data_IF_225280950188
#
_entry.id   IF_225280950188
#
_cell.length_a   1.000
_cell.length_b   1.000
_cell.length_c   1.000
_cell.angle_alpha   90.00
_cell.angle_beta   90.00
_cell.angle_gamma   90.00
#
_symmetry.space_group_name_H-M   'P 1'
#
loop_
_entity.id
_entity.type
_entity.pdbx_description
1 polymer ?
#
# COMPACT_ATOMS: atom_id res chain seq x y z
N UNK A 1 -47.58 -88.07 26.23
CA UNK A 1 -46.50 -86.92 26.99
C UNK A 1 -44.91 -87.08 26.50
N UNK A 2 -44.22 -85.99 25.83
CA UNK A 2 -43.60 -85.73 25.93
C UNK A 2 -43.44 -84.78 24.54
N UNK A 3 -43.39 -82.90 25.08
CA UNK A 3 -43.01 -82.15 24.69
C UNK A 3 -41.71 -81.91 24.34
N UNK A 4 -41.44 -81.51 23.09
CA UNK A 4 -40.27 -81.21 22.96
C UNK A 4 -40.06 -79.72 23.22
N UNK A 5 -38.60 -79.23 23.49
CA UNK A 5 -37.64 -78.48 24.03
C UNK A 5 -37.43 -77.41 23.36
N UNK A 6 -38.23 -76.19 23.61
CA UNK A 6 -37.77 -74.63 22.95
C UNK A 6 -35.85 -74.69 22.77
N UNK A 7 -35.25 -74.59 22.15
CA UNK A 7 -33.70 -73.97 21.81
C UNK A 7 -33.70 -72.50 22.08
N UNK A 8 -33.05 -71.94 23.03
CA UNK A 8 -33.29 -70.53 22.93
C UNK A 8 -31.65 -70.07 21.76
N UNK A 9 -31.93 -69.66 21.16
CA UNK A 9 -31.11 -69.12 20.04
C UNK A 9 -30.75 -67.79 20.60
N UNK A 10 -29.49 -67.30 20.49
CA UNK A 10 -28.49 -66.08 20.93
C UNK A 10 -28.66 -65.56 20.25
N UNK A 11 -29.32 -63.84 19.09
CA UNK A 11 -29.14 -63.10 18.79
C UNK A 11 -27.89 -62.43 19.26
N UNK A 12 -26.88 -62.82 18.18
CA UNK A 12 -25.15 -61.68 17.65
C UNK A 12 -26.08 -60.80 17.24
N UNK A 13 -26.07 -58.91 17.72
CA UNK A 13 -25.98 -58.05 17.10
C UNK A 13 -24.48 -57.69 16.25
N UNK A 14 -24.67 -57.59 15.21
CA UNK A 14 -23.68 -56.97 14.09
C UNK A 14 -23.73 -55.74 13.79
N UNK A 15 -22.72 -55.04 14.98
CA UNK A 15 -22.54 -53.72 15.05
C UNK A 15 -22.23 -53.41 13.77
N UNK A 16 -22.85 -52.48 13.24
CA UNK A 16 -22.59 -51.59 11.98
C UNK A 16 -21.55 -50.63 12.23
N UNK A 17 -19.80 -50.90 11.91
CA UNK A 17 -19.07 -50.13 12.30
C UNK A 17 -18.87 -48.75 11.01
N UNK A 18 -19.96 -48.17 11.31
CA UNK A 18 -19.86 -46.64 10.69
C UNK A 18 -18.09 -46.01 10.68
N UNK A 19 -17.81 -46.94 9.46
CA UNK A 19 -16.42 -45.41 9.26
C UNK A 19 -16.85 -44.20 8.64
N UNK A 20 -16.83 -43.54 9.63
CA UNK A 20 -16.85 -41.85 9.46
C UNK A 20 -15.07 -41.76 8.61
N UNK A 21 -15.24 -41.49 7.27
CA UNK A 21 -13.94 -40.79 6.46
C UNK A 21 -13.44 -39.79 7.26
N UNK A 22 -12.37 -40.02 8.09
CA UNK A 22 -11.39 -38.74 8.64
C UNK A 22 -11.03 -38.43 7.84
N UNK A 23 -11.32 -37.32 7.26
CA UNK A 23 -10.56 -36.20 6.67
C UNK A 23 -9.10 -36.00 7.16
N UNK A 24 -7.94 -36.39 6.29
CA UNK A 24 -6.90 -35.89 6.94
C UNK A 24 -6.86 -34.61 6.67
N UNK A 25 -6.86 -33.91 7.74
CA UNK A 25 -6.65 -32.22 7.85
C UNK A 25 -5.43 -32.39 7.04
N UNK A 26 -6.10 -31.62 5.51
CA UNK A 26 -4.85 -31.42 4.45
C UNK A 26 -4.77 -29.83 5.46
N UNK A 27 -2.86 -29.56 5.48
CA UNK A 27 -2.89 -28.19 5.25
C UNK A 27 -3.68 -27.58 4.72
N UNK A 28 -3.82 -26.40 5.72
CA UNK A 28 -5.07 -25.37 5.46
C UNK A 28 -4.61 -25.15 3.89
N UNK A 29 -5.83 -24.82 2.59
CA UNK A 29 -6.04 -24.52 1.82
C UNK A 29 -5.66 -23.08 1.98
N UNK A 30 -4.62 -22.42 1.13
CA UNK A 30 -3.82 -21.10 1.09
C UNK A 30 -5.21 -20.04 1.24
N UNK A 31 -5.31 -19.56 2.27
CA UNK A 31 -5.94 -18.21 2.37
C UNK A 31 -4.87 -17.61 1.63
N UNK A 32 -5.50 -16.29 0.97
CA UNK A 32 -4.54 -15.17 1.25
C UNK A 32 -4.30 -14.61 2.76
N UNK A 33 -3.02 -14.40 2.74
CA UNK A 33 -2.59 -14.59 4.41
C UNK A 33 -3.03 -13.36 4.80
N UNK A 34 -3.51 -13.35 5.89
CA UNK A 34 -3.80 -11.87 6.70
C UNK A 34 -2.50 -10.97 6.45
N UNK A 35 -2.96 -9.37 5.40
CA UNK A 35 -1.64 -8.79 5.54
C UNK A 35 -1.64 -8.50 6.83
N UNK A 36 -0.56 -7.94 7.40
CA UNK A 36 -0.20 -7.54 8.71
C UNK A 36 -0.68 -8.73 10.22
N UNK A 37 -0.03 -10.16 9.38
CA UNK A 37 -0.75 -11.30 10.70
C UNK A 37 0.95 -11.45 11.37
N UNK A 38 1.64 -10.55 12.03
CA UNK A 38 2.84 -11.00 12.73
C UNK A 38 3.23 -12.43 13.74
N UNK A 39 2.14 -12.65 14.11
CA UNK A 39 2.14 -13.38 14.92
C UNK A 39 0.70 -14.73 14.25
N UNK A 40 0.86 -14.55 13.02
CA UNK A 40 0.24 -16.08 12.12
C UNK A 40 -0.79 -16.50 12.79
N UNK A 41 -1.48 -15.62 12.93
CA UNK A 41 -2.76 -16.61 14.05
C UNK A 41 -4.26 -16.33 13.30
N UNK A 42 -3.60 -16.17 12.13
CA UNK A 42 -4.96 -15.81 10.40
C UNK A 42 -5.81 -14.18 10.80
N UNK A 43 -5.43 -13.60 11.86
CA UNK A 43 -5.69 -12.49 12.12
C UNK A 43 -5.04 -11.18 11.81
N UNK A 44 -5.52 -10.33 10.85
CA UNK A 44 -4.73 -8.56 10.91
C UNK A 44 -4.63 -8.36 12.04
N UNK A 45 -3.04 -7.99 11.97
CA UNK A 45 -2.88 -6.82 13.80
C UNK A 45 -2.57 -5.58 13.01
N UNK A 46 -2.65 -4.37 13.76
CA UNK A 46 -2.62 -3.00 13.87
C UNK A 46 -1.30 -3.01 14.24
N UNK A 47 -0.75 -1.70 13.10
CA UNK A 47 -0.02 -1.25 13.00
C UNK A 47 -0.05 0.27 13.30
N UNK A 48 0.76 1.16 14.05
CA UNK A 48 0.51 2.56 14.65
C UNK A 48 2.03 3.05 14.32
N UNK A 49 1.56 3.81 13.39
CA UNK A 49 3.27 4.88 13.53
C UNK A 49 3.15 5.68 13.86
N UNK A 50 4.77 6.12 14.59
CA UNK A 50 4.71 7.18 15.75
C UNK A 50 6.28 7.86 15.49
N UNK A 51 6.24 8.41 14.40
CA UNK A 51 7.68 8.90 13.70
C UNK A 51 8.18 9.83 14.64
N UNK A 52 7.58 10.90 15.12
CA UNK A 52 7.94 11.97 15.49
C UNK A 52 7.99 11.65 17.14
N UNK A 53 8.27 10.65 17.87
CA UNK A 53 8.07 10.19 18.73
C UNK A 53 9.43 10.51 19.43
N UNK A 54 9.18 10.57 21.14
CA UNK A 54 10.80 11.48 21.61
C UNK A 54 11.10 9.47 22.28
N UNK A 55 12.44 9.26 22.43
CA UNK A 55 12.77 8.38 22.64
C UNK A 55 13.55 9.09 24.01
N UNK A 56 13.25 9.02 25.23
CA UNK A 56 13.71 9.22 25.79
C UNK A 56 14.04 10.89 25.75
N UNK A 57 15.51 11.08 25.92
CA UNK A 57 15.38 13.19 25.68
C UNK A 57 16.05 13.03 23.94
N UNK A 58 16.03 11.85 23.36
CA UNK A 58 16.04 12.12 21.57
C UNK A 58 14.95 12.44 21.10
N UNK A 59 14.86 13.66 20.61
CA UNK A 59 13.44 14.11 20.07
C UNK A 59 13.53 13.01 18.59
N UNK A 60 12.41 13.12 18.52
CA UNK A 60 11.66 12.43 17.38
C UNK A 60 12.22 11.88 16.21
N UNK A 61 12.64 11.03 17.07
CA UNK A 61 13.28 9.52 16.98
C UNK A 61 12.68 8.66 16.38
N UNK A 62 11.52 8.72 17.00
CA UNK A 62 10.28 8.02 16.21
C UNK A 62 10.30 6.55 16.85
N UNK A 63 8.99 6.18 17.00
CA UNK A 63 8.67 4.51 17.11
C UNK A 63 7.31 3.95 16.18
N UNK A 64 7.10 2.35 16.59
CA UNK A 64 5.93 1.63 16.07
C UNK A 64 5.70 1.33 16.74
N UNK A 65 4.30 0.84 17.03
CA UNK A 65 3.59 0.35 17.76
C UNK A 65 2.49 -0.88 16.82
N UNK A 66 3.08 -1.93 17.77
CA UNK A 66 1.95 -3.57 16.68
C UNK A 66 0.69 -3.70 18.06
N UNK A 67 -0.41 -3.78 17.69
CA UNK A 67 -1.49 -4.31 18.74
C UNK A 67 -1.89 -6.19 17.68
N UNK A 68 -1.30 -6.82 18.25
CA UNK A 68 -2.25 -7.93 17.88
C UNK A 68 -3.39 -8.37 18.41
N UNK A 69 -4.37 -8.35 17.13
CA UNK A 69 -5.71 -8.01 17.11
C UNK A 69 -6.67 -9.07 17.89
N UNK A 70 -6.04 -10.37 17.86
CA UNK A 70 -7.05 -11.44 18.13
C UNK A 70 -6.31 -11.27 20.12
N UNK A 71 -5.43 -11.04 20.99
CA UNK A 71 -4.96 -10.93 21.86
C UNK A 71 -5.01 -9.31 22.76
N UNK A 72 -5.15 -8.24 21.83
CA UNK A 72 -5.07 -6.73 22.13
C UNK A 72 -3.95 -6.56 22.64
N UNK A 73 -2.87 -7.65 22.54
CA UNK A 73 -1.13 -7.52 23.46
C UNK A 73 -0.54 -6.26 22.61
N UNK A 74 0.06 -5.65 23.14
CA UNK A 74 0.86 -4.34 22.40
C UNK A 74 2.37 -4.57 22.64
N UNK A 75 3.11 -4.09 21.58
CA UNK A 75 4.70 -4.18 21.79
C UNK A 75 4.64 -2.96 20.99
N UNK A 76 5.67 -2.09 21.55
CA UNK A 76 6.19 -0.28 20.82
C UNK A 76 7.48 -0.75 20.60
N UNK A 77 8.08 -0.70 19.43
CA UNK A 77 9.55 -0.74 18.84
C UNK A 77 10.08 0.65 18.94
N UNK A 78 10.94 0.60 19.30
CA UNK A 78 12.02 2.01 18.55
C UNK A 78 13.59 1.87 18.32
N UNK A 79 14.77 1.99 17.86
CA UNK A 79 15.50 1.90 17.92
C UNK A 79 16.31 1.68 19.01
N UNK A 80 16.11 1.98 20.32
CA UNK A 80 16.73 1.82 21.22
C UNK A 80 15.82 0.06 22.01
N UNK A 81 15.09 -0.39 21.05
CA UNK A 81 14.58 -1.31 21.96
C UNK A 81 15.30 -2.98 21.61
N UNK A 82 15.90 -3.90 22.40
CA UNK A 82 16.55 -4.82 22.12
C UNK A 82 16.50 -5.59 21.26
N UNK A 83 17.62 -5.68 20.78
CA UNK A 83 18.26 -6.09 19.40
C UNK A 83 17.85 -5.36 17.88
N UNK A 84 17.22 -4.07 17.87
CA UNK A 84 17.08 -3.02 16.54
C UNK A 84 18.28 -2.56 16.85
N UNK A 85 19.43 -2.67 15.50
CA UNK A 85 20.34 -2.23 15.28
C UNK A 85 20.62 -0.75 15.11
N UNK A 86 21.49 0.04 15.07
CA UNK A 86 21.43 1.06 15.38
C UNK A 86 21.21 1.70 16.90
N UNK A 87 21.48 3.04 16.87
CA UNK A 87 21.16 3.94 18.37
C UNK A 87 20.00 4.85 17.91
N UNK A 88 18.82 5.64 19.19
CA UNK A 88 18.14 6.76 18.22
C UNK A 88 18.92 7.73 18.27
N UNK A 89 18.78 8.72 17.33
CA UNK A 89 19.56 10.37 16.81
C UNK A 89 18.29 11.07 16.56
N UNK A 90 18.24 12.48 16.81
CA UNK A 90 17.57 13.36 16.56
C UNK A 90 16.94 13.32 15.35
N UNK A 91 15.69 13.28 14.82
CA UNK A 91 15.28 13.46 13.71
C UNK A 91 15.04 12.25 12.67
N UNK A 92 15.46 10.89 13.37
CA UNK A 92 15.79 9.42 12.73
C UNK A 92 14.24 9.36 12.18
N UNK A 93 13.09 9.61 12.50
CA UNK A 93 11.43 9.65 12.30
C UNK A 93 11.64 7.72 11.98
N UNK A 94 12.01 6.88 13.36
CA UNK A 94 11.88 5.97 12.77
C UNK A 94 10.15 5.35 12.63
N UNK A 95 9.80 5.05 12.24
CA UNK A 95 8.06 4.22 11.95
C UNK A 95 7.78 5.24 11.21
N UNK A 96 8.30 6.31 10.05
CA UNK A 96 7.92 7.30 9.32
C UNK A 96 7.12 6.49 8.17
N UNK A 97 7.23 5.58 8.00
CA UNK A 97 6.13 4.45 7.27
C UNK A 97 6.38 2.81 7.27
N UNK A 98 5.63 2.41 7.08
CA UNK A 98 5.88 0.85 7.44
C UNK A 98 4.85 -0.27 5.73
N UNK A 99 5.72 -1.34 6.16
CA UNK A 99 4.94 -2.40 5.21
C UNK A 99 4.77 -3.80 5.57
N UNK A 100 4.62 -4.89 4.86
CA UNK A 100 4.61 -6.04 5.66
C UNK A 100 4.90 -7.08 4.58
N UNK A 101 5.26 -8.18 4.83
CA UNK A 101 5.38 -9.21 3.85
C UNK A 101 6.08 -10.15 4.53
N UNK A 102 5.84 -11.58 4.52
CA UNK A 102 6.56 -13.13 4.40
C UNK A 102 7.63 -13.13 3.65
N UNK A 103 8.62 -12.47 3.61
CA UNK A 103 9.65 -12.76 3.12
C UNK A 103 10.27 -14.11 3.31
N UNK A 104 10.34 -15.15 4.30
CA UNK A 104 11.41 -16.47 4.76
C UNK A 104 10.03 -17.56 4.47
N UNK A 105 8.92 -17.06 4.34
CA UNK A 105 8.13 -18.18 3.81
C UNK A 105 7.52 -19.22 4.82
N UNK A 106 7.77 -18.52 6.35
CA UNK A 106 6.88 -19.53 7.41
C UNK A 106 5.25 -19.11 8.00
N UNK A 107 5.22 -17.83 7.11
CA UNK A 107 3.49 -17.14 7.83
C UNK A 107 3.16 -16.92 8.31
N UNK A 108 4.28 -16.14 9.01
CA UNK A 108 4.08 -14.81 9.72
C UNK A 108 4.83 -13.73 8.92
N UNK A 109 4.23 -12.98 8.69
CA UNK A 109 4.59 -11.28 8.57
C UNK A 109 5.74 -11.08 8.78
N UNK A 110 6.76 -10.43 7.96
CA UNK A 110 7.39 -9.51 8.21
C UNK A 110 6.91 -8.05 8.67
N UNK A 111 7.55 -7.48 9.74
CA UNK A 111 7.42 -5.77 9.64
C UNK A 111 9.01 -5.30 8.93
N UNK A 112 8.35 -4.51 8.09
CA UNK A 112 9.51 -3.75 7.53
C UNK A 112 9.18 -1.92 7.85
N UNK A 113 10.34 -1.55 8.15
CA UNK A 113 10.15 -0.15 8.92
C UNK A 113 11.05 0.90 8.41
N UNK A 114 10.40 2.08 7.91
CA UNK A 114 11.18 3.11 7.49
C UNK A 114 11.64 4.57 8.57
N UNK A 115 12.81 4.69 8.18
CA UNK A 115 13.81 5.70 8.96
C UNK A 115 14.43 6.64 8.23
N UNK A 116 13.70 7.49 7.10
CA UNK A 116 14.51 8.40 5.96
C UNK A 116 15.67 9.24 6.90
N UNK A 117 14.95 10.10 8.13
CA UNK A 117 16.18 10.66 8.61
C UNK A 117 16.84 10.51 9.17
N UNK A 118 17.33 9.01 8.90
CA UNK A 118 18.58 8.34 9.88
C UNK A 118 19.89 8.78 8.89
N UNK A 119 21.01 8.89 9.70
CA UNK A 119 22.30 9.36 9.39
C UNK A 119 22.34 10.22 8.50
N UNK A 120 22.20 11.64 9.12
CA UNK A 120 22.09 12.84 8.08
C UNK A 120 20.85 12.65 6.80
N UNK A 121 20.10 11.88 7.16
CA UNK A 121 19.05 11.69 6.03
C UNK A 121 19.20 10.99 4.95
N UNK A 122 20.32 10.26 5.32
CA UNK A 122 20.88 9.33 4.91
C UNK A 122 20.11 7.83 3.91
N UNK A 123 19.01 7.49 5.48
CA UNK A 123 18.25 6.84 5.56
C UNK A 123 18.08 5.17 5.59
N UNK A 124 17.17 4.57 6.12
CA UNK A 124 17.28 3.13 6.83
C UNK A 124 16.40 2.66 6.48
N UNK A 125 16.31 1.37 6.60
CA UNK A 125 15.07 0.41 7.01
C UNK A 125 15.59 -0.99 7.45
N UNK A 126 14.34 -1.36 8.45
CA UNK A 126 14.52 -1.86 9.14
C UNK A 126 13.34 -3.48 9.05
N UNK A 127 13.44 -4.76 8.96
CA UNK A 127 12.98 -5.69 8.30
C UNK A 127 13.31 -6.82 9.84
N UNK A 128 11.67 -6.69 10.64
CA UNK A 128 11.65 -7.42 11.96
C UNK A 128 10.69 -8.68 11.83
N UNK A 129 11.42 -10.08 11.73
CA UNK A 129 10.94 -10.44 11.41
C UNK A 129 9.30 -11.23 12.52
N UNK A 130 8.13 -11.57 11.98
CA UNK A 130 7.24 -12.16 12.46
C UNK A 130 7.35 -13.54 13.28
N UNK A 131 6.55 -14.08 14.05
CA UNK A 131 6.81 -15.60 14.74
C UNK A 131 5.63 -15.59 15.47
N UNK A 132 5.08 -16.49 15.77
CA UNK A 132 3.98 -17.23 16.58
C UNK A 132 3.81 -16.66 18.09
N UNK A 133 4.87 -16.14 18.31
CA UNK A 133 4.81 -15.25 19.63
C UNK A 133 4.96 -13.75 19.74
N UNK A 134 4.68 -13.31 18.00
CA UNK A 134 5.11 -12.19 17.65
C UNK A 134 6.74 -11.91 17.31
N UNK A 135 6.71 -10.22 16.56
CA UNK A 135 7.50 -9.78 16.11
C UNK A 135 8.86 -9.78 16.82
N UNK A 136 10.17 -10.58 16.34
CA UNK A 136 11.27 -10.78 17.15
C UNK A 136 12.14 -9.74 16.89
N UNK A 137 12.14 -8.38 17.61
CA UNK A 137 13.38 -7.55 17.67
C UNK A 137 14.61 -8.42 17.43
N UNK A 138 15.23 -9.70 18.39
CA UNK A 138 16.84 -9.91 18.13
C UNK A 138 17.02 -10.04 16.70
N UNK A 139 15.96 -9.83 15.97
CA UNK A 139 16.70 -10.74 14.39
C UNK A 139 16.39 -9.67 13.59
N UNK A 140 16.25 -8.59 14.14
CA UNK A 140 16.16 -7.52 13.33
C UNK A 140 17.28 -7.11 12.14
N UNK A 141 17.17 -6.85 11.02
CA UNK A 141 18.09 -6.79 9.51
C UNK A 141 17.90 -5.19 9.42
N UNK A 142 18.79 -4.42 9.72
CA UNK A 142 18.99 -2.95 9.21
C UNK A 142 19.65 -2.74 7.37
N UNK A 143 18.81 -2.62 6.72
CA UNK A 143 19.60 -1.88 5.59
C UNK A 143 19.50 -0.81 5.08
N UNK A 144 20.61 -0.04 4.98
CA UNK A 144 21.05 1.24 4.00
C UNK A 144 21.57 1.42 2.58
N UNK A 145 22.18 2.09 2.09
CA UNK A 145 22.88 2.43 0.62
C UNK A 145 24.33 1.94 0.65
N UNK A 146 24.85 1.54 1.91
CA UNK A 146 26.33 0.69 2.04
C UNK A 146 26.20 -0.28 2.70
N UNK A 147 24.71 -1.06 3.00
CA UNK A 147 24.86 -2.84 3.48
C UNK A 147 24.71 -3.56 2.38
N UNK A 148 25.83 -4.69 2.49
CA UNK A 148 26.22 -5.31 1.39
C UNK A 148 25.23 -5.78 0.54
N UNK A 149 25.60 -5.89 -0.88
CA UNK A 149 24.39 -6.43 -2.37
C UNK A 149 23.49 -5.17 -1.97
N UNK A 150 23.31 -3.82 -1.66
CA UNK A 150 22.67 -2.80 -1.91
C UNK A 150 23.29 -1.68 -2.95
N UNK A 151 22.59 -1.51 -4.29
CA UNK A 151 23.69 -0.87 -4.87
C UNK A 151 23.79 0.84 -4.53
N UNK A 152 24.71 1.49 -4.96
CA UNK A 152 25.17 2.46 -4.65
C UNK A 152 25.57 2.63 -3.17
N UNK A 153 25.61 4.31 -3.00
CA UNK A 153 26.47 4.37 -1.76
C UNK A 153 25.70 5.80 -1.28
N UNK A 154 25.25 5.43 0.38
CA UNK A 154 24.82 6.36 1.02
C UNK A 154 25.35 7.59 1.18
N UNK A 155 24.36 8.68 1.26
CA UNK A 155 24.74 10.18 1.01
C UNK A 155 23.56 10.93 1.77
N UNK A 156 24.09 11.92 2.21
CA UNK A 156 23.02 12.83 3.37
C UNK A 156 22.19 13.63 2.41
N UNK A 157 20.52 13.36 3.14
CA UNK A 157 19.71 13.86 2.28
C UNK A 157 19.32 12.92 0.72
N UNK A 158 19.56 12.19 0.92
CA UNK A 158 18.99 10.74 -0.05
C UNK A 158 17.53 10.15 0.50
N UNK A 159 17.07 10.16 1.43
CA UNK A 159 15.95 10.08 2.27
C UNK A 159 15.29 8.30 2.10
N UNK A 160 16.41 7.51 1.70
CA UNK A 160 16.34 5.24 2.01
C UNK A 160 15.19 5.39 2.84
N UNK A 161 14.02 4.75 2.26
CA UNK A 161 12.64 4.65 3.47
C UNK A 161 11.63 5.80 3.77
N UNK A 162 11.55 6.65 2.77
CA UNK A 162 10.82 7.76 2.65
C UNK A 162 9.69 6.79 2.14
N UNK A 163 9.39 5.66 1.18
CA UNK A 163 8.27 5.26 0.89
C UNK A 163 8.74 3.68 1.03
N UNK A 164 7.81 2.64 1.56
CA UNK A 164 7.95 1.25 1.59
C UNK A 164 6.48 0.70 0.41
N UNK A 165 6.87 -0.54 -0.17
CA UNK A 165 5.58 -1.34 -0.77
C UNK A 165 6.13 -3.36 -0.61
N UNK A 166 5.82 -3.68 -0.23
CA UNK A 166 6.13 -5.55 -0.16
C UNK A 166 5.13 -6.00 -0.16
N UNK A 167 5.31 -7.21 -0.75
CA UNK A 167 4.29 -8.49 -1.01
C UNK A 167 5.04 -9.29 -1.93
N UNK A 168 3.98 -10.25 -2.07
CA UNK A 168 4.12 -11.46 -3.37
C UNK A 168 4.39 -11.32 -4.64
N UNK A 169 5.06 -11.49 -5.12
CA UNK A 169 4.25 -11.28 -6.65
C UNK A 169 3.88 -12.57 -7.39
N UNK A 170 2.82 -12.36 -8.39
CA UNK A 170 1.88 -13.71 -8.93
C UNK A 170 2.43 -14.56 -9.09
N UNK A 171 4.55 -14.91 -9.04
CA UNK A 171 4.87 -15.75 -8.84
C UNK A 171 5.18 -16.41 -7.97
N UNK A 172 4.80 -16.16 -6.97
CA UNK A 172 5.37 -16.78 -5.28
C UNK A 172 6.78 -16.05 -4.98
N UNK A 173 7.04 -14.87 -5.34
CA UNK A 173 8.38 -14.64 -4.71
C UNK A 173 8.43 -13.25 -3.91
N UNK A 174 9.03 -13.24 -2.94
CA UNK A 174 8.61 -12.06 -2.27
C UNK A 174 9.45 -10.56 -2.78
N UNK A 175 8.55 -9.80 -2.58
CA UNK A 175 9.38 -8.34 -3.18
C UNK A 175 9.44 -7.17 -1.76
N UNK A 176 10.42 -6.40 -2.01
CA UNK A 176 10.01 -4.99 -1.50
C UNK A 176 10.91 -3.72 -2.39
N UNK A 177 10.14 -2.70 -2.02
CA UNK A 177 10.57 -1.58 -3.00
C UNK A 177 10.25 -0.84 -1.84
N UNK A 178 11.39 0.48 -2.20
CA UNK A 178 12.13 1.22 -1.16
C UNK A 178 12.35 2.69 -1.93
N UNK A 179 11.62 3.28 -1.32
CA UNK A 179 11.48 4.90 -2.33
C UNK A 179 13.03 5.83 -1.19
N UNK A 180 13.92 6.35 -2.57
CA UNK A 180 14.61 7.29 -1.96
C UNK A 180 14.24 8.82 -2.67
N UNK A 181 13.61 9.65 -2.57
CA UNK A 181 13.08 10.61 -3.17
C UNK A 181 14.43 11.48 -3.81
N UNK A 182 15.81 11.78 -2.68
CA UNK A 182 16.57 13.06 -2.29
C UNK A 182 18.24 12.11 -3.71
N UNK A 183 17.48 10.79 -3.95
CA UNK A 183 19.07 10.69 -4.57
C UNK A 183 19.24 11.03 -5.36
N UNK A 184 20.85 11.80 -5.49
CA UNK A 184 21.31 12.41 -6.82
C UNK A 184 21.35 11.58 -8.22
N UNK A 185 20.73 11.92 -8.97
CA UNK A 185 20.99 11.09 -10.50
C UNK A 185 21.82 12.22 -11.52
N UNK A 186 22.87 11.56 -11.90
CA UNK A 186 24.23 12.25 -13.04
C UNK A 186 23.73 13.72 -12.70
N UNK A 187 24.07 13.76 -11.26
CA UNK A 187 24.70 15.34 -10.57
C UNK A 187 23.17 16.09 -10.84
N UNK A 188 21.77 15.58 -10.84
CA UNK A 188 20.83 15.99 -10.87
C UNK A 188 20.70 16.12 -9.20
N UNK A 189 20.18 16.71 -8.47
CA UNK A 189 19.99 16.54 -7.17
C UNK A 189 18.35 16.54 -6.57
N UNK A 190 18.50 15.67 -6.04
CA UNK A 190 16.98 14.88 -5.27
C UNK A 190 15.83 14.53 -7.06
N UNK A 191 16.97 13.94 -7.40
CA UNK A 191 16.05 13.36 -8.87
C UNK A 191 15.31 12.07 -8.29
N UNK A 192 15.77 11.05 -7.86
CA UNK A 192 14.85 9.95 -6.98
C UNK A 192 15.73 8.80 -7.58
N UNK A 193 15.16 7.90 -6.80
CA UNK A 193 15.41 6.43 -6.86
C UNK A 193 14.28 6.02 -6.05
N UNK A 194 13.86 4.35 -6.59
CA UNK A 194 13.75 3.37 -6.03
C UNK A 194 14.88 2.33 -5.68
N UNK A 195 14.93 1.40 -4.58
CA UNK A 195 15.33 0.26 -5.01
C UNK A 195 14.83 -1.38 -4.51
N UNK A 196 14.85 -1.94 -5.59
CA UNK A 196 13.69 -3.04 -5.58
C UNK A 196 14.18 -4.29 -5.15
N UNK A 197 13.61 -5.09 -3.98
CA UNK A 197 14.67 -6.11 -3.45
C UNK A 197 13.34 -7.36 -4.29
N UNK A 198 14.27 -8.39 -4.72
CA UNK A 198 13.40 -9.42 -5.51
C UNK A 198 14.28 -10.44 -5.32
N UNK A 199 13.86 -11.58 -4.41
CA UNK A 199 14.27 -12.87 -3.94
C UNK A 199 15.46 -12.84 -3.81
N UNK A 200 15.83 -11.72 -2.47
CA UNK A 200 17.29 -11.43 -1.97
C UNK A 200 17.99 -10.66 -2.93
N UNK A 201 17.93 -9.90 -4.12
CA UNK A 201 18.57 -9.52 -4.76
C UNK A 201 18.11 -8.22 -5.00
N UNK A 202 18.63 -6.75 -4.65
CA UNK A 202 18.85 -5.41 -4.58
C UNK A 202 19.09 -5.21 -6.09
N UNK A 203 17.91 -4.24 -6.74
CA UNK A 203 18.62 -3.23 -7.84
C UNK A 203 18.10 -2.14 -7.65
N UNK A 204 18.66 -0.95 -8.36
CA UNK A 204 18.46 0.75 -8.10
C UNK A 204 18.02 0.86 -9.13
N UNK A 205 17.03 1.66 -8.81
CA UNK A 205 15.95 2.05 -10.54
C UNK A 205 15.81 3.68 -10.21
N UNK A 206 15.92 4.25 -11.73
CA UNK A 206 15.78 5.83 -11.52
C UNK A 206 15.64 5.77 -13.13
N UNK A 207 15.47 7.15 -13.53
CA UNK A 207 14.58 7.36 -14.82
C UNK A 207 15.91 7.81 -15.53
N UNK A 208 17.21 7.58 -15.32
CA UNK A 208 18.47 7.11 -16.28
C UNK A 208 18.72 5.66 -16.20
N UNK A 209 18.04 5.07 -16.30
CA UNK A 209 18.51 3.38 -15.67
C UNK A 209 17.53 2.90 -17.32
N UNK A 210 18.83 1.91 -18.00
CA UNK A 210 18.37 1.80 -19.71
C UNK A 210 17.02 0.71 -19.16
N UNK A 211 16.04 1.60 -20.29
CA UNK A 211 14.77 0.79 -20.75
C UNK A 211 13.78 1.78 -19.63
N UNK A 212 14.04 1.84 -18.59
CA UNK A 212 12.81 3.42 -17.86
C UNK A 212 12.74 4.21 -18.69
N UNK A 213 11.36 5.00 -19.10
CA UNK A 213 11.60 6.31 -19.60
C UNK A 213 11.19 7.11 -18.80
N UNK A 214 11.42 8.57 -19.55
CA UNK A 214 12.00 10.03 -18.90
C UNK A 214 13.17 9.99 -18.84
N UNK A 215 13.49 10.99 -18.09
CA UNK A 215 14.81 11.74 -17.84
C UNK A 215 14.68 11.99 -16.27
N UNK A 216 15.89 11.91 -15.37
CA UNK A 216 15.88 12.21 -14.11
C UNK A 216 15.86 13.94 -14.09
N UNK A 217 14.88 14.46 -13.21
CA UNK A 217 14.74 16.07 -13.06
C UNK A 217 15.81 16.46 -11.98
N UNK A 218 16.00 17.52 -11.98
CA UNK A 218 16.41 18.32 -10.84
C UNK A 218 14.62 18.57 -9.67
N UNK A 219 14.78 18.22 -8.78
CA UNK A 219 14.11 17.70 -7.62
C UNK A 219 12.72 17.05 -7.80
N UNK A 220 13.13 16.23 -8.90
CA UNK A 220 11.81 15.23 -9.63
C UNK A 220 11.71 14.40 -8.35
N UNK A 221 12.06 13.89 -7.57
CA UNK A 221 11.77 13.16 -6.83
C UNK A 221 11.27 11.83 -6.74
N UNK A 222 11.87 11.41 -7.97
CA UNK A 222 11.37 9.52 -8.21
C UNK A 222 11.34 8.77 -7.04
N UNK A 223 10.04 8.19 -6.42
CA UNK A 223 10.32 7.51 -5.46
C UNK A 223 9.10 8.13 -4.54
N UNK A 224 8.86 9.45 -4.32
CA UNK A 224 8.27 10.04 -3.71
C UNK A 224 6.93 9.40 -3.30
N UNK A 225 5.72 9.25 -4.21
CA UNK A 225 5.26 7.62 -3.89
C UNK A 225 5.27 6.78 -4.52
N UNK A 226 4.40 5.45 -3.99
CA UNK A 226 5.09 4.29 -4.16
C UNK A 226 3.65 3.23 -3.50
N UNK A 227 3.32 2.65 -4.63
CA UNK A 227 2.31 1.66 -4.31
C UNK A 227 2.74 0.51 -5.05
N UNK A 228 2.42 -0.70 -4.53
CA UNK A 228 2.52 -2.08 -5.59
C UNK A 228 1.32 -3.19 -5.41
N UNK A 229 1.21 -4.18 -6.18
CA UNK A 229 0.12 -5.41 -6.24
C UNK A 229 0.95 -6.74 -6.67
N UNK A 230 0.71 -7.72 -6.39
CA UNK A 230 1.40 -8.76 -7.21
C UNK A 230 2.04 -8.86 -8.67
N UNK A 231 1.97 -8.18 -9.51
CA UNK A 231 1.91 -7.50 -10.60
C UNK A 231 3.05 -6.85 -11.01
N UNK A 232 2.54 -5.84 -10.37
CA UNK A 232 3.26 -4.46 -10.95
C UNK A 232 3.19 -3.48 -9.29
N UNK A 233 4.15 -2.27 -9.94
CA UNK A 233 4.34 -1.05 -8.88
C UNK A 233 4.64 0.04 -9.57
N UNK A 234 3.98 1.48 -8.62
CA UNK A 234 4.17 2.62 -9.37
C UNK A 234 4.88 3.38 -8.41
N UNK A 235 5.57 4.43 -9.67
CA UNK A 235 6.24 5.26 -8.82
C UNK A 235 5.70 6.89 -9.09
N UNK A 236 5.20 7.62 -8.47
CA UNK A 236 5.37 8.54 -8.57
C UNK A 236 6.61 9.79 -8.32
N UNK A 237 6.77 10.71 -9.18
CA UNK A 237 7.94 11.56 -9.28
C UNK A 237 7.03 13.19 -9.59
N UNK A 238 5.98 13.57 -8.58
CA UNK A 238 5.28 14.55 -8.71
C UNK A 238 6.19 16.66 -9.14
N UNK A 239 7.37 16.02 -8.85
CA UNK A 239 7.98 17.16 -8.75
C UNK A 239 8.76 17.33 -10.63
N UNK A 240 8.58 16.30 -10.93
CA UNK A 240 9.28 16.02 -12.30
C UNK A 240 8.61 16.69 -13.74
N UNK A 241 8.64 17.44 -14.18
CA UNK A 241 8.19 18.17 -15.64
C UNK A 241 7.36 19.07 -15.40
N UNK A 242 7.77 19.71 -14.14
CA UNK A 242 6.76 20.95 -13.78
C UNK A 242 5.28 20.58 -13.38
N UNK A 243 4.83 19.58 -13.94
CA UNK A 243 2.99 19.31 -13.43
C UNK A 243 3.32 17.64 -12.77
N UNK A 244 4.32 16.60 -12.72
CA UNK A 244 4.97 15.51 -11.98
C UNK A 244 4.04 14.41 -13.14
N UNK A 245 5.11 13.42 -12.47
CA UNK A 245 5.13 11.64 -13.84
C UNK A 245 4.86 10.49 -12.53
N UNK A 246 4.28 9.61 -12.66
CA UNK A 246 3.93 8.39 -12.75
C UNK A 246 4.43 7.44 -13.71
N UNK A 247 5.40 6.74 -13.13
CA UNK A 247 5.95 5.17 -14.10
C UNK A 247 5.40 3.97 -13.72
N UNK A 248 5.30 3.00 -14.46
CA UNK A 248 4.48 1.81 -13.49
C UNK A 248 5.41 0.60 -14.52
N UNK A 249 5.81 -0.10 -13.51
CA UNK A 249 6.99 -0.80 -13.53
C UNK A 249 5.82 -2.63 -13.07
N UNK A 250 6.61 -3.38 -14.08
CA UNK A 250 6.29 -4.79 -13.56
C UNK A 250 7.08 -5.75 -12.91
N UNK A 251 6.98 -6.39 -11.59
CA UNK A 251 8.29 -6.92 -11.23
C UNK A 251 9.15 -7.84 -12.40
N UNK A 252 8.78 -7.92 -13.14
CA UNK A 252 9.82 -8.98 -14.55
C UNK A 252 11.08 -8.00 -14.22
N UNK A 253 11.96 -8.65 -14.42
CA UNK A 253 13.54 -8.30 -14.43
C UNK A 253 13.70 -8.61 -16.33
N UNK A 254 13.73 -7.41 -16.51
CA UNK A 254 14.25 -6.98 -17.92
C UNK A 254 15.38 -6.35 -18.36
N UNK A 255 16.28 -6.71 -18.60
CA UNK A 255 18.18 -6.20 -18.86
C UNK A 255 18.75 -5.68 -17.53
N UNK A 256 18.39 -6.19 -16.59
CA UNK A 256 18.56 -6.26 -15.18
C UNK A 256 17.82 -5.34 -14.29
N UNK A 257 16.82 -4.56 -14.83
CA UNK A 257 15.52 -4.32 -13.63
C UNK A 257 14.78 -4.29 -13.72
N UNK A 258 13.86 -4.15 -13.00
CA UNK A 258 12.19 -4.18 -13.05
C UNK A 258 12.03 -3.55 -14.74
N UNK A 259 10.94 -4.00 -15.68
CA UNK A 259 10.52 -3.59 -16.62
C UNK A 259 9.70 -2.53 -16.88
N UNK A 260 9.41 -1.46 -17.01
CA UNK A 260 9.18 -0.24 -16.89
C UNK A 260 7.92 -0.10 -18.42
N UNK A 261 6.84 -0.30 -17.77
CA UNK A 261 5.88 -0.45 -19.02
C UNK A 261 5.34 0.88 -19.67
N UNK A 262 5.13 1.73 -18.55
CA UNK A 262 4.61 2.63 -19.16
C UNK A 262 5.16 4.37 -18.42
N UNK A 263 5.23 5.38 -18.55
CA UNK A 263 5.52 6.44 -18.31
C UNK A 263 3.91 7.21 -18.26
N UNK A 264 3.35 7.85 -17.62
CA UNK A 264 2.43 8.95 -17.56
C UNK A 264 1.95 9.86 -16.81
N UNK A 265 1.58 11.04 -17.75
CA UNK A 265 1.95 12.41 -17.23
C UNK A 265 -0.08 12.85 -17.80
N UNK A 266 -0.01 14.22 -17.52
CA UNK A 266 -1.65 14.74 -17.87
C UNK A 266 -1.47 14.86 -19.59
N UNK A 267 -0.45 15.02 -20.05
CA UNK A 267 -0.24 15.63 -21.88
C UNK A 267 -0.29 14.01 -22.30
N UNK A 268 -0.15 12.88 -21.53
CA UNK A 268 0.15 11.41 -22.25
C UNK A 268 -0.90 11.66 -23.19
N UNK A 269 -1.02 11.64 -24.50
CA UNK A 269 -2.33 10.68 -25.43
C UNK A 269 -3.43 9.94 -24.66
N UNK A 270 -4.45 10.80 -24.54
CA UNK A 270 -5.96 9.48 -24.05
C UNK A 270 -5.54 9.46 -22.39
N UNK A 271 -4.78 10.62 -21.63
CA UNK A 271 -5.01 11.01 -20.28
C UNK A 271 -5.45 12.64 -20.78
N UNK A 272 -6.36 12.84 -19.60
CA UNK A 272 -7.46 14.00 -19.82
C UNK A 272 -6.78 14.89 -18.98
N UNK A 273 -6.88 16.38 -18.84
CA UNK A 273 -6.02 17.61 -18.39
C UNK A 273 -4.93 17.82 -19.37
N UNK A 274 -4.47 18.66 -18.48
CA UNK A 274 -3.24 19.38 -19.25
C UNK A 274 -2.56 19.70 -18.32
N UNK A 275 -1.28 19.33 -18.62
CA UNK A 275 -0.04 19.38 -17.41
C UNK A 275 0.23 20.73 -17.39
N UNK A 276 0.37 21.16 -15.71
CA UNK A 276 0.99 22.61 -15.70
C UNK A 276 1.73 22.52 -14.72
N UNK A 277 2.72 23.81 -14.68
CA UNK A 277 3.46 23.69 -13.25
C UNK A 277 2.77 23.73 -11.63
N UNK A 278 3.26 22.65 -10.96
CA UNK A 278 2.79 22.76 -9.77
C UNK A 278 1.54 21.41 -9.79
N UNK A 279 1.18 21.09 -11.11
CA UNK A 279 -0.34 20.45 -10.45
C UNK A 279 -0.08 19.07 -9.38
N UNK A 280 0.89 18.88 -9.50
CA UNK A 280 1.93 18.09 -8.29
C UNK A 280 1.20 16.39 -8.86
N UNK A 281 0.85 16.30 -10.01
CA UNK A 281 0.66 14.25 -10.57
C UNK A 281 1.68 13.32 -10.41
N UNK A 282 0.72 12.49 -9.44
CA UNK A 282 1.35 11.66 -8.77
C UNK A 282 1.92 11.74 -7.71
N UNK A 283 1.56 12.94 -6.42
CA UNK A 283 1.56 13.06 -5.22
C UNK A 283 1.38 12.14 -4.54
N UNK A 284 0.04 11.23 -4.85
CA UNK A 284 -0.22 9.70 -4.51
C UNK A 284 -1.03 9.01 -5.39
N UNK A 285 -0.74 7.73 -5.09
CA UNK A 285 -0.74 6.93 -6.12
C UNK A 285 -1.18 5.60 -5.59
N UNK A 286 -2.05 4.70 -6.31
CA UNK A 286 -2.43 3.39 -5.35
C UNK A 286 -2.81 2.44 -7.04
N UNK A 287 -2.07 1.20 -6.69
CA UNK A 287 -2.47 0.36 -7.67
C UNK A 287 -3.01 -1.06 -7.20
N UNK A 288 -3.77 -2.00 -8.31
CA UNK A 288 -4.45 -3.07 -7.79
C UNK A 288 -4.32 -3.75 -9.50
N UNK A 289 -4.21 -5.69 -9.18
CA UNK A 289 -4.55 -6.17 -10.43
C UNK A 289 -5.81 -5.98 -10.99
N UNK A 290 -5.50 -5.76 -12.41
CA UNK A 290 -7.20 -5.04 -13.09
C UNK A 290 -6.91 -5.99 -14.25
N UNK A 291 -8.41 -6.54 -14.94
CA UNK A 291 -8.61 -6.95 -15.83
C UNK A 291 -9.58 -6.18 -16.60
N UNK A 292 -9.76 -6.17 -17.60
CA UNK A 292 -11.20 -5.01 -18.21
C UNK A 292 -12.36 -5.96 -18.94
N UNK A 293 -11.73 -6.77 -19.05
CA UNK A 293 -12.70 -8.54 -19.46
C UNK A 293 -12.23 -9.60 -19.88
N UNK A 294 -13.06 -10.22 -20.05
CA UNK A 294 -13.28 -11.84 -20.03
C UNK A 294 -11.98 -12.70 -20.08
N UNK A 295 -11.28 -12.22 -21.41
CA UNK A 295 -10.17 -12.21 -22.52
C UNK A 295 -9.00 -11.38 -22.01
N UNK A 296 -9.32 -10.53 -21.64
CA UNK A 296 -8.05 -9.39 -21.60
C UNK A 296 -6.96 -10.26 -20.47
N UNK A 297 -5.56 -9.74 -21.39
CA UNK A 297 -4.17 -9.96 -20.13
C UNK A 297 -4.56 -9.53 -18.98
N UNK A 298 -4.22 -9.42 -18.05
CA UNK A 298 -4.22 -9.14 -16.48
C UNK A 298 -3.01 -7.90 -16.36
N UNK A 299 -3.24 -6.66 -16.48
CA UNK A 299 -2.55 -6.07 -16.07
C UNK A 299 -2.52 -4.60 -14.87
N UNK A 300 -2.69 -3.80 -14.58
CA UNK A 300 -2.97 -2.54 -13.59
C UNK A 300 -3.82 -1.36 -13.70
N UNK A 301 -4.44 -1.27 -12.32
CA UNK A 301 -5.60 -0.12 -12.47
C UNK A 301 -4.73 0.67 -11.49
N UNK A 302 -4.44 1.93 -11.53
CA UNK A 302 -3.65 2.72 -11.10
C UNK A 302 -4.40 4.18 -10.44
N UNK A 303 -4.87 4.78 -9.89
CA UNK A 303 -5.31 5.94 -9.52
C UNK A 303 -3.99 7.07 -9.22
N UNK A 304 -4.06 7.78 -9.44
CA UNK A 304 -3.27 8.79 -9.15
C UNK A 304 -3.72 10.39 -8.74
N UNK A 305 -3.27 10.70 -7.62
CA UNK A 305 -3.67 11.81 -7.15
C UNK A 305 -3.40 13.45 -7.44
N UNK A 306 -3.91 13.97 -8.32
CA UNK A 306 -3.27 15.39 -8.69
C UNK A 306 -3.87 16.47 -7.33
N UNK A 307 -3.22 16.64 -6.54
CA UNK A 307 -3.80 17.73 -5.26
C UNK A 307 -3.97 19.26 -5.72
N UNK A 308 -3.14 19.62 -6.55
CA UNK A 308 -2.82 21.15 -6.79
C UNK A 308 -3.70 21.51 -8.30
N UNK A 309 -4.15 20.45 -8.84
CA UNK A 309 -4.82 20.61 -10.22
C UNK A 309 -5.85 21.91 -9.97
N UNK A 310 -5.67 23.06 -10.98
CA UNK A 310 -6.61 24.19 -11.29
C UNK A 310 -7.55 23.96 -11.81
N UNK A 311 -9.03 23.98 -11.19
CA UNK A 311 -10.04 23.72 -11.89
C UNK A 311 -11.42 24.67 -12.06
N UNK A 312 -11.52 25.59 -13.18
CA UNK A 312 -12.17 26.17 -13.49
C UNK A 312 -11.93 27.62 -12.79
N UNK A 313 -10.48 27.93 -12.60
CA UNK A 313 -9.59 29.24 -11.88
C UNK A 313 -9.59 28.81 -10.12
N UNK A 314 -10.10 27.92 -9.86
CA UNK A 314 -10.02 27.59 -8.40
C UNK A 314 -8.21 26.57 -8.16
N UNK A 315 -7.93 27.44 -7.67
CA UNK A 315 -5.98 27.24 -7.53
C UNK A 315 -6.29 25.71 -6.36
N UNK A 316 -5.46 24.70 -6.55
CA UNK A 316 -5.21 23.84 -5.53
C UNK A 316 -6.67 23.30 -5.49
N UNK A 317 -7.62 22.96 -6.64
CA UNK A 317 -8.99 22.22 -6.59
C UNK A 317 -8.77 21.17 -6.59
N UNK A 318 -8.06 20.31 -7.04
CA UNK A 318 -7.45 18.78 -6.72
C UNK A 318 -8.38 18.06 -7.99
N UNK A 319 -7.54 17.05 -8.29
CA UNK A 319 -8.11 15.97 -9.12
C UNK A 319 -7.84 14.53 -9.06
N UNK A 320 -8.51 13.63 -9.61
CA UNK A 320 -8.05 11.78 -9.54
C UNK A 320 -8.06 11.55 -10.42
N UNK A 321 -7.11 10.75 -11.25
CA UNK A 321 -6.74 9.86 -12.44
C UNK A 321 -7.40 8.36 -12.11
N UNK A 322 -7.98 7.94 -12.94
CA UNK A 322 -8.13 6.34 -12.94
C UNK A 322 -7.54 5.62 -14.38
N UNK A 323 -6.48 4.89 -14.21
CA UNK A 323 -5.64 4.74 -15.57
C UNK A 323 -5.80 3.12 -15.60
N UNK A 324 -6.11 2.35 -16.90
CA UNK A 324 -5.62 0.75 -16.79
C UNK A 324 -3.97 1.22 -17.68
N UNK A 325 -3.19 0.01 -17.26
CA UNK A 325 -2.29 -0.14 -18.24
C UNK A 325 -2.01 -1.99 -18.14
N UNK A 326 -2.44 -2.11 -19.36
CA UNK A 326 -1.69 -3.58 -20.12
C UNK A 326 -0.42 -4.02 -20.12
N UNK A 327 -0.18 -4.72 -20.05
CA UNK A 327 1.23 -5.88 -19.63
C UNK A 327 2.28 -5.43 -20.96
N UNK A 328 1.67 -4.88 -21.75
CA UNK A 328 2.40 -4.42 -22.66
C UNK A 328 2.55 -2.77 -22.82
N UNK A 329 2.47 -2.04 -21.81
CA UNK A 329 2.47 -1.09 -21.53
C UNK A 329 1.77 0.12 -22.15
N UNK A 330 0.16 -0.58 -22.55
CA UNK A 330 -0.83 0.31 -23.36
C UNK A 330 -1.29 0.91 -22.04
N UNK A 331 -1.55 2.07 -22.33
CA UNK A 331 -2.25 2.87 -21.21
C UNK A 331 -3.56 3.45 -21.96
N UNK A 332 -4.46 3.40 -20.68
CA UNK A 332 -6.08 4.01 -21.09
C UNK A 332 -6.85 4.76 -19.77
N UNK A 333 -7.00 6.24 -19.96
CA UNK A 333 -7.90 6.71 -18.69
C UNK A 333 -9.49 5.69 -18.62
N UNK A 334 -9.96 5.44 -17.95
CA UNK A 334 -11.03 4.99 -17.03
C UNK A 334 -12.09 6.09 -17.08
N UNK A 335 -11.40 7.22 -15.82
CA UNK A 335 -12.07 8.32 -15.27
C UNK A 335 -11.31 9.19 -14.74
N UNK A 336 -12.04 10.53 -15.01
CA UNK A 336 -11.30 11.38 -14.12
C UNK A 336 -11.85 11.78 -13.30
N UNK A 337 -11.75 12.02 -11.84
CA UNK A 337 -12.64 12.29 -11.17
C UNK A 337 -12.13 13.52 -10.22
N UNK A 338 -13.27 14.68 -10.42
CA UNK A 338 -13.38 16.11 -9.34
C UNK A 338 -14.46 16.08 -9.25
N UNK A 339 -14.71 17.21 -8.23
CA UNK A 339 -15.62 17.91 -7.39
C UNK A 339 -16.77 18.18 -8.18
N UNK A 340 -16.57 18.96 -9.54
CA UNK A 340 -17.22 19.32 -10.54
C UNK A 340 -18.17 18.36 -11.10
N UNK A 341 -17.67 17.29 -11.39
CA UNK A 341 -17.82 16.40 -12.15
C UNK A 341 -19.33 15.70 -11.83
N UNK A 342 -20.19 15.41 -12.95
CA UNK A 342 -21.55 15.42 -12.64
C UNK A 342 -21.78 13.92 -11.90
N UNK A 343 -23.12 14.13 -10.96
CA UNK A 343 -23.09 13.32 -10.27
C UNK A 343 -22.07 13.01 -8.78
N UNK A 344 -21.16 13.70 -8.63
CA UNK A 344 -20.44 13.19 -7.55
C UNK A 344 -20.27 14.76 -6.47
N UNK A 345 -20.47 13.96 -5.19
CA UNK A 345 -21.19 15.25 -4.09
C UNK A 345 -20.17 16.26 -4.02
N UNK A 346 -20.09 17.41 -3.88
CA UNK A 346 -19.71 18.21 -3.33
C UNK A 346 -19.57 19.34 -4.70
N UNK A 347 -18.50 20.60 -4.25
CA UNK A 347 -18.23 21.44 -5.44
C UNK A 347 -16.66 21.66 -5.45
N UNK A 348 -15.88 22.05 -6.41
CA UNK A 348 -14.38 22.18 -6.29
C UNK A 348 -14.35 23.84 -5.73
N UNK A 349 -13.89 24.44 -4.59
CA UNK A 349 -13.25 25.23 -4.19
C UNK A 349 -11.60 25.14 -4.13
N UNK A 350 -11.01 26.45 -3.81
CA UNK A 350 -9.82 26.89 -3.59
C UNK A 350 -9.44 25.97 -2.57
N UNK A 351 -8.08 25.54 -2.58
CA UNK A 351 -7.22 24.51 -1.75
C UNK A 351 -7.98 23.48 -1.36
N UNK A 352 -9.37 22.79 -2.02
CA UNK A 352 -9.68 21.39 -1.05
C UNK A 352 -8.74 20.70 -1.43
N UNK A 353 -7.56 20.09 -2.30
CA UNK A 353 -6.56 19.56 -2.71
C UNK A 353 -7.32 18.18 -3.05
N UNK A 354 -8.38 17.64 -3.75
CA UNK A 354 -8.65 16.76 -3.89
C UNK A 354 -8.18 15.38 -4.41
N UNK A 355 -7.80 14.32 -4.41
CA UNK A 355 -6.80 13.63 -4.86
C UNK A 355 -5.12 13.96 -3.81
N UNK A 356 -5.69 14.49 -2.56
CA UNK A 356 -4.19 14.74 -1.26
C UNK A 356 -3.84 13.24 -1.17
N UNK A 357 -4.78 12.09 -0.97
CA UNK A 357 -4.53 10.86 -1.00
C UNK A 357 -5.08 9.96 -1.75
N UNK A 358 -5.29 9.00 -2.13
CA UNK A 358 -5.84 7.76 -3.45
C UNK A 358 -5.75 6.54 -2.68
N UNK A 359 -6.60 5.82 -2.80
CA UNK A 359 -6.93 3.98 -3.10
C UNK A 359 -7.83 3.49 -3.80
N UNK A 360 -7.08 2.36 -4.30
CA UNK A 360 -8.01 1.39 -5.28
C UNK A 360 -8.43 -0.35 -3.90
N UNK A 361 -9.81 -0.43 -3.97
CA UNK A 361 -10.02 -1.70 -3.54
C UNK A 361 -11.04 -2.34 -4.51
N UNK A 362 -11.03 -3.45 -3.88
CA UNK A 362 -11.53 -4.66 -4.82
C UNK A 362 -12.88 -5.42 -4.18
N UNK A 363 -14.34 -4.66 -3.95
CA UNK A 363 -15.60 -4.93 -3.45
C UNK A 363 -15.53 -6.35 -3.35
N UNK A 364 -15.25 -7.35 -3.51
CA UNK A 364 -15.56 -8.76 -3.31
C UNK A 364 -14.25 -9.79 -3.20
N UNK A 365 -13.44 -8.82 -2.73
CA UNK A 365 -11.73 -9.75 -2.14
C UNK A 365 -11.28 -10.31 -3.44
N UNK A 366 -11.72 -10.46 -4.65
CA UNK A 366 -11.38 -11.56 -5.43
C UNK A 366 -9.66 -10.90 -5.91
N UNK A 367 -8.71 -11.50 -6.09
CA UNK A 367 -7.50 -11.18 -6.61
C UNK A 367 -6.64 -9.88 -7.42
N UNK A 368 -7.91 -10.38 -8.12
CA UNK A 368 -7.92 -9.50 -9.51
C UNK A 368 -9.48 -8.75 -9.90
N UNK A 369 -9.26 -7.38 -9.98
CA UNK A 369 -10.37 -6.47 -9.87
C UNK A 369 -11.15 -6.52 -11.54
N UNK A 370 -12.44 -5.86 -11.56
CA UNK A 370 -13.28 -6.19 -13.13
C UNK A 370 -13.46 -4.88 -13.14
N UNK A 371 -13.81 -4.35 -14.03
CA UNK A 371 -14.71 -2.69 -14.23
C UNK A 371 -16.30 -2.75 -12.95
N UNK A 372 -16.56 -4.22 -12.90
CA UNK A 372 -17.59 -3.81 -11.81
C UNK A 372 -17.24 -4.19 -10.08
N UNK A 373 -15.92 -4.84 -9.74
CA UNK A 373 -15.37 -4.87 -8.73
C UNK A 373 -14.48 -3.84 -8.09
N UNK A 374 -13.94 -3.05 -8.88
CA UNK A 374 -12.65 -1.56 -8.49
C UNK A 374 -13.45 -1.12 -8.10
N UNK A 375 -12.83 -0.42 -6.81
CA UNK A 375 -13.39 0.74 -5.98
C UNK A 375 -12.30 1.95 -5.65
N UNK A 376 -12.50 2.88 -5.83
CA UNK A 376 -11.73 4.34 -5.68
C UNK A 376 -12.22 5.26 -4.74
N UNK A 377 -11.63 5.21 -3.31
CA UNK A 377 -10.83 6.38 -2.57
C UNK A 377 -10.30 7.73 -2.84
N UNK A 378 -10.83 8.46 -2.83
CA UNK A 378 -10.38 9.65 -2.64
C UNK A 378 -10.84 11.02 -1.34
N UNK A 379 -9.14 11.19 -1.06
CA UNK A 379 -9.37 12.25 0.04
C UNK A 379 -9.38 13.99 -0.37
N UNK A 380 -10.25 14.92 0.06
CA UNK A 380 -10.13 16.25 -0.21
C UNK A 380 -9.65 16.76 1.10
N UNK A 381 -8.51 17.51 1.11
CA UNK A 381 -8.05 17.99 2.54
C UNK A 381 -8.44 19.15 3.19
N UNK A 382 -8.54 19.76 2.27
CA UNK A 382 -9.23 21.02 2.74
C UNK A 382 -10.29 21.38 2.36
N UNK A 383 -11.31 20.56 2.18
CA UNK A 383 -12.86 20.35 2.28
C UNK A 383 -13.92 21.45 3.59
N UNK A 384 -14.39 22.17 2.97
CA UNK A 384 -15.46 22.72 3.87
C UNK A 384 -16.48 22.35 4.26
N UNK A 385 -16.95 21.64 4.88
CA UNK A 385 -18.25 21.19 5.54
C UNK A 385 -18.55 21.70 6.87
N UNK A 386 -19.88 22.93 6.30
CA UNK A 386 -20.85 23.30 7.68
C UNK A 386 -20.04 24.39 7.51
N UNK A 387 -18.72 24.95 6.72
CA UNK A 387 -18.02 26.10 7.54
C UNK A 387 -16.32 26.00 8.14
N UNK A 388 -16.33 24.66 8.34
CA UNK A 388 -15.25 23.89 8.58
C UNK A 388 -14.23 23.49 8.17
N UNK A 389 -12.86 23.09 7.98
CA UNK A 389 -12.00 23.31 6.96
C UNK A 389 -12.06 21.13 8.03
N UNK A 390 -13.03 20.49 7.81
CA UNK A 390 -13.37 18.95 8.61
C UNK A 390 -12.14 18.38 7.71
N UNK A 391 -11.99 18.44 5.99
CA UNK A 391 -11.93 17.49 5.19
C UNK A 391 -12.44 16.29 4.53
N UNK A 392 -12.78 15.75 3.53
CA UNK A 392 -13.29 15.07 3.09
C UNK A 392 -12.88 13.66 2.21
N UNK A 393 -13.59 12.24 2.60
CA UNK A 393 -13.14 11.51 1.93
C UNK A 393 -14.56 10.90 0.73
N UNK A 394 -14.26 10.78 -0.51
CA UNK A 394 -15.21 10.28 -1.50
C UNK A 394 -15.06 9.15 -1.57
N UNK A 395 -15.62 8.17 -1.92
CA UNK A 395 -15.66 6.61 -2.73
C UNK A 395 -16.33 6.59 -3.54
N UNK A 396 -15.99 6.09 -4.50
CA UNK A 396 -16.79 5.23 -5.76
C UNK A 396 -16.63 3.78 -6.22
N UNK A 397 -17.75 3.63 -5.77
CA UNK A 397 -18.20 2.38 -5.60
C UNK A 397 -18.06 1.26 -7.71
N UNK A 398 -18.35 2.31 -8.32
CA UNK A 398 -17.42 2.33 -9.72
C UNK A 398 -17.10 3.57 -10.21
N UNK A 399 -16.05 2.63 -10.59
CA UNK A 399 -14.29 3.65 -11.04
C UNK A 399 -14.99 3.63 -12.47
N UNK A 400 -16.37 3.92 -13.02
CA UNK A 400 -15.97 4.08 -14.27
C UNK A 400 -17.58 5.21 -14.74
N UNK A 401 -17.82 5.43 -13.60
CA UNK A 401 -19.20 6.37 -13.67
C UNK A 401 -18.84 7.16 -12.37
N UNK A 402 -18.26 7.87 -12.17
CA UNK A 402 -18.05 8.67 -10.47
C UNK A 402 -18.76 9.42 -10.66
N UNK A 403 -19.60 9.31 -9.43
CA UNK A 403 -20.89 9.92 -8.88
C UNK A 403 -22.42 9.74 -8.77
N UNK A 404 -22.32 8.24 -9.39
CA UNK A 404 -23.65 7.27 -9.28
C UNK A 404 -23.48 6.79 -8.18
N UNK A 405 -24.12 6.92 -7.46
CA UNK A 405 -24.14 6.48 -5.72
C UNK A 405 -22.62 6.08 -5.06
N UNK A 406 -21.79 7.62 -5.50
CA UNK A 406 -20.29 7.52 -4.20
C UNK A 406 -21.08 8.11 -2.83
N UNK A 407 -20.31 7.46 -1.96
CA UNK A 407 -20.17 8.09 -0.51
C UNK A 407 -19.53 8.83 -0.07
N UNK A 408 -20.21 10.35 0.03
CA UNK A 408 -19.41 11.10 1.25
C UNK A 408 -18.72 11.23 2.15
N UNK A 409 -17.80 11.01 2.66
CA UNK A 409 -17.73 10.83 4.58
C UNK A 409 -17.00 12.60 4.76
N UNK A 410 -17.61 13.10 6.16
CA UNK A 410 -16.83 14.15 6.85
C UNK A 410 -16.74 14.37 8.43
N UNK A 411 -16.17 15.17 8.67
CA UNK A 411 -16.29 15.17 10.17
C UNK A 411 -17.62 15.73 10.60
N UNK A 412 -18.71 16.22 9.64
CA UNK A 412 -19.77 17.16 9.96
C UNK A 412 -20.89 15.58 10.22
N UNK A 413 -20.47 14.58 10.05
CA UNK A 413 -21.72 13.46 9.91
C UNK A 413 -21.54 12.90 11.12
N UNK A 414 -20.61 13.06 12.22
CA UNK A 414 -20.65 13.06 13.59
C UNK A 414 -19.09 12.11 14.07
N UNK A 415 -18.90 12.83 15.12
CA UNK A 415 -17.12 11.74 15.04
C UNK A 415 -17.36 10.41 14.69
N UNK A 416 -16.35 10.36 13.94
CA UNK A 416 -15.80 8.90 13.53
C UNK A 416 -15.74 7.92 13.92
N UNK A 417 -16.14 7.98 15.42
CA UNK A 417 -16.26 6.67 16.62
C UNK A 417 -17.71 6.18 16.62
N UNK A 418 -19.06 6.87 15.71
CA UNK A 418 -19.56 5.83 15.19
C UNK A 418 -19.32 4.80 14.21
N UNK A 419 -18.58 4.72 13.44
CA UNK A 419 -18.40 3.81 12.89
C UNK A 419 -17.65 2.81 13.79
N UNK A 420 -17.27 3.35 14.68
CA UNK A 420 -16.23 1.78 15.38
C UNK A 420 -16.65 1.59 16.47
N UNK A 421 -18.18 0.94 15.75
CA UNK A 421 -18.50 -0.16 16.49
C UNK A 421 -18.08 -1.74 15.78
N UNK A 422 -17.73 -1.16 14.37
CA UNK A 422 -16.48 -1.76 13.89
C UNK A 422 -15.07 -1.70 14.32
N UNK A 423 -13.99 -2.83 14.46
CA UNK A 423 -13.22 -2.49 15.39
C UNK A 423 -11.62 -1.89 14.88
N UNK A 424 -11.85 -0.75 14.71
CA UNK A 424 -10.77 0.08 14.74
C UNK A 424 -10.81 1.39 15.59
N UNK A 425 -9.50 1.10 16.23
CA UNK A 425 -9.37 2.20 17.00
C UNK A 425 -7.67 2.72 16.90
N UNK A 426 -7.75 4.05 15.53
CA UNK A 426 -6.24 4.32 15.11
C UNK A 426 -6.74 5.74 14.48
N UNK A 427 -6.47 6.40 15.10
CA UNK A 427 -6.67 7.90 14.46
C UNK A 427 -6.04 8.80 14.86
N UNK A 428 -4.49 9.02 14.79
CA UNK A 428 -3.72 10.41 14.53
C UNK A 428 -2.49 9.51 13.80
N UNK A 429 -2.24 10.14 12.66
CA UNK A 429 -0.89 10.21 12.13
C UNK A 429 -1.51 9.29 10.56
N UNK A 430 -1.29 9.42 9.62
CA UNK A 430 -1.34 9.18 8.31
C UNK A 430 -2.50 8.76 7.58
N UNK A 431 -3.16 9.92 7.23
CA UNK A 431 -4.67 9.52 6.45
C UNK A 431 -4.51 8.64 5.39
N UNK A 432 -3.33 8.74 4.31
CA UNK A 432 -2.86 7.88 3.38
C UNK A 432 -2.89 6.14 3.39
N UNK A 433 -2.44 5.91 4.91
CA UNK A 433 -2.70 4.56 5.39
C UNK A 433 -4.07 4.11 5.42
N UNK A 434 -5.19 4.72 6.05
CA UNK A 434 -6.56 4.45 6.49
C UNK A 434 -7.05 4.22 5.35
N UNK A 435 -6.59 4.43 3.94
CA UNK A 435 -7.67 3.91 2.70
C UNK A 435 -6.92 2.69 2.01
N UNK A 436 -5.72 2.09 2.22
CA UNK A 436 -4.67 1.46 2.11
C UNK A 436 -4.89 0.00 2.82
N UNK A 437 -5.62 0.05 4.30
CA UNK A 437 -6.06 -0.82 5.06
C UNK A 437 -7.59 -1.46 4.68
N UNK A 438 -7.56 -3.05 4.13
CA UNK A 438 -7.96 -3.91 4.10
C UNK A 438 -9.55 -4.41 5.17
N UNK A 439 -10.25 -2.79 4.66
CA UNK A 439 -11.52 -2.06 5.23
C UNK A 439 -12.59 -3.65 4.15
N UNK A 440 -13.13 -4.60 4.54
CA UNK A 440 -13.77 -4.82 3.65
C UNK A 440 -15.24 -3.59 3.07
N UNK A 441 -14.44 -3.45 1.88
CA UNK A 441 -15.17 -2.03 0.64
C UNK A 441 -17.03 -2.58 0.84
N UNK A 442 -17.14 -3.93 1.21
CA UNK A 442 -18.68 -4.12 0.77
C UNK A 442 -19.62 -3.42 1.78
N UNK A 443 -18.57 -3.19 3.22
CA UNK A 443 -19.42 -2.38 4.39
C UNK A 443 -19.54 -1.16 3.98
N UNK A 444 -18.57 -0.37 4.00
CA UNK A 444 -18.67 1.01 3.21
C UNK A 444 -19.15 1.16 1.98
N UNK A 445 -20.14 0.53 1.47
CA UNK A 445 -21.18 0.27 0.29
C UNK A 445 -21.89 -0.18 0.20
N UNK A 446 -22.15 -0.77 1.41
CA UNK A 446 -23.86 -0.82 1.94
C UNK A 446 -24.92 -0.29 2.90
#
# INVERSE_FOLDING_TARGET
MRSPARALGVFIAAAAVITVPVSSATAGEHRPDAINDFDCDGVTDLVFNSAFENVGTVAEAGAITVEYSATRAQVTITQASPGVPGTPEKWDMFGWVHASFDDDGDGCDELVVGSPGENDDAGMVFVIPGSLDGLRTTETVAYNKNSPGVPRTARAGEDFGWTLSAGTTSSGASYLVVGAPGETVRGRVDAGAVYHLLNGRWRAVDQDTPGVPGAPAIFGGFGYSLASADRHFVVGAFRDNEGGTVTVFSHTIVDGSPDALALVEQDTPGISGTSEADDQFGRSVAVISYRPGASAPVGALIAVGVPAETLDGRQTAGMAHVIAVTPTGKVTEVADVQQNTAGVTGTAETNDAFGGDVALGIRDGAPIATPATAILAVTAYGEITDGQPYGAVQIFGDVRTPGDGDVFLSDADGPWSSLATTPTGLLRGNWGQFLDTELPWSALLS
#
